data_IF_392039523982
#
_entry.id   IF_392039523982
#
_cell.length_a   1.000
_cell.length_b   1.000
_cell.length_c   1.000
_cell.angle_alpha   90.00
_cell.angle_beta   90.00
_cell.angle_gamma   90.00
#
_symmetry.space_group_name_H-M   'P 1'
#
loop_
_entity.id
_entity.type
_entity.pdbx_description
1 polymer ?
#
# COMPACT_ATOMS: atom_id res chain seq x y z
N UNK A 1 -52.59 -39.07 0.71
CA UNK A 1 -52.25 -38.72 -0.71
C UNK A 1 -50.56 -38.43 0.35
N UNK A 2 -49.69 -38.67 0.07
CA UNK A 2 -48.00 -38.14 1.03
C UNK A 2 -47.52 -37.57 0.23
N UNK A 3 -47.07 -35.52 0.77
CA UNK A 3 -46.12 -34.62 0.26
C UNK A 3 -44.89 -35.11 0.65
N UNK A 4 -44.28 -35.36 -0.34
CA UNK A 4 -42.62 -35.07 0.03
C UNK A 4 -42.09 -33.85 -0.42
N UNK A 5 -42.12 -33.10 0.61
CA UNK A 5 -41.57 -31.99 0.52
C UNK A 5 -39.65 -32.07 0.58
N UNK A 6 -39.10 -32.10 -1.00
CA UNK A 6 -37.85 -31.85 -0.94
C UNK A 6 -37.66 -30.59 -0.45
N UNK A 7 -36.90 -30.49 0.70
CA UNK A 7 -36.30 -29.53 1.23
C UNK A 7 -34.65 -29.36 0.57
N UNK A 8 -34.48 -28.43 -1.07
CA UNK A 8 -33.66 -28.18 -1.61
C UNK A 8 -32.89 -27.63 -0.41
N UNK A 9 -31.65 -27.90 -0.08
CA UNK A 9 -30.35 -27.36 1.05
C UNK A 9 -29.93 -26.43 -0.49
N UNK A 10 -30.12 -25.17 -0.83
CA UNK A 10 -29.13 -24.66 -1.63
C UNK A 10 -27.84 -24.15 -0.61
N UNK A 11 -26.75 -24.35 -0.86
CA UNK A 11 -25.93 -23.99 0.27
C UNK A 11 -25.94 -22.37 -0.02
N UNK A 12 -26.04 -21.52 1.07
CA UNK A 12 -25.64 -20.19 0.60
C UNK A 12 -24.38 -20.19 0.49
N UNK A 13 -23.65 -20.17 -0.54
CA UNK A 13 -22.18 -20.11 -1.05
C UNK A 13 -22.35 -18.34 -0.26
N UNK A 14 -21.59 -18.00 0.46
CA UNK A 14 -21.01 -16.81 0.95
C UNK A 14 -19.65 -16.03 -0.21
N UNK A 15 -20.24 -15.12 -0.62
CA UNK A 15 -18.95 -14.72 -1.01
C UNK A 15 -18.47 -13.39 -0.30
N UNK A 16 -17.05 -13.48 -0.21
CA UNK A 16 -16.78 -12.56 0.69
C UNK A 16 -15.84 -11.60 -0.36
N UNK A 17 -15.81 -10.63 -0.52
CA UNK A 17 -15.29 -9.41 -1.07
C UNK A 17 -14.61 -9.00 0.04
N UNK A 18 -13.09 -8.91 -0.16
CA UNK A 18 -11.93 -8.63 1.22
C UNK A 18 -11.36 -7.20 0.32
N UNK A 19 -11.04 -5.65 1.01
CA UNK A 19 -10.63 -5.21 0.12
C UNK A 19 -9.41 -4.32 1.49
N UNK A 20 -8.13 -4.23 0.25
CA UNK A 20 -7.26 -3.69 1.60
C UNK A 20 -6.73 -1.98 1.02
N UNK A 21 -7.04 -1.26 1.89
CA UNK A 21 -6.85 0.08 1.73
C UNK A 21 -5.51 0.98 2.60
N UNK A 22 -4.72 1.54 1.74
CA UNK A 22 -3.91 2.90 2.46
C UNK A 22 -4.24 4.10 1.78
N UNK A 23 -4.67 4.49 3.13
CA UNK A 23 -5.01 6.58 2.60
C UNK A 23 -3.36 6.79 3.54
N UNK A 24 -2.87 8.45 2.71
CA UNK A 24 -1.82 9.21 3.49
C UNK A 24 -2.91 10.53 3.44
N UNK A 25 -2.71 11.03 4.05
CA UNK A 25 -3.27 12.27 4.43
C UNK A 25 -1.84 13.63 4.57
N UNK A 26 -1.75 14.50 4.02
CA UNK A 26 -0.83 15.95 4.95
C UNK A 26 -1.80 17.10 4.58
N UNK A 27 -1.64 17.47 5.58
CA UNK A 27 -2.37 19.03 5.77
C UNK A 27 -0.97 19.87 6.06
N UNK A 28 -1.19 21.00 5.56
CA UNK A 28 -0.88 22.41 5.88
C UNK A 28 -1.84 23.38 6.84
N UNK A 29 -1.07 24.14 7.32
CA UNK A 29 -1.68 24.97 8.39
C UNK A 29 -2.11 23.98 9.63
N UNK A 30 -2.80 24.62 10.68
CA UNK A 30 -2.85 24.14 11.92
C UNK A 30 -4.74 23.99 11.74
N UNK A 31 -5.19 23.03 11.70
CA UNK A 31 -6.44 22.68 12.02
C UNK A 31 -6.61 22.64 13.77
N UNK A 32 -5.63 21.61 14.27
CA UNK A 32 -6.00 21.82 15.61
C UNK A 32 -4.35 21.30 16.43
N UNK A 33 -4.09 21.61 17.37
CA UNK A 33 -2.76 21.50 18.05
C UNK A 33 -2.18 20.31 18.08
N UNK A 34 -3.08 19.58 18.00
CA UNK A 34 -3.06 17.72 18.18
C UNK A 34 -3.20 17.03 16.36
N UNK A 35 -3.32 17.83 15.74
CA UNK A 35 -3.11 17.13 13.99
C UNK A 35 -1.99 17.03 13.64
N UNK A 36 -1.84 15.87 13.13
CA UNK A 36 -0.13 15.61 12.87
C UNK A 36 -0.34 16.31 10.78
N UNK A 37 0.85 17.26 11.03
CA UNK A 37 0.86 17.38 9.50
C UNK A 37 1.02 16.24 8.27
N UNK A 38 0.91 14.70 8.74
CA UNK A 38 1.03 13.62 7.75
C UNK A 38 0.57 12.95 8.85
N UNK A 39 -0.53 11.70 8.19
CA UNK A 39 -0.77 10.44 8.72
C UNK A 39 -1.02 9.58 7.58
N UNK A 40 -0.84 8.68 8.11
CA UNK A 40 -1.09 7.23 7.14
C UNK A 40 -1.72 6.47 7.89
N UNK A 41 -3.07 5.69 7.15
CA UNK A 41 -3.56 4.41 7.53
C UNK A 41 -3.86 3.35 6.62
N UNK A 42 -4.00 2.22 7.38
CA UNK A 42 -4.02 1.18 6.33
C UNK A 42 -5.36 0.59 6.66
N UNK A 43 -6.00 0.21 6.28
CA UNK A 43 -7.16 -0.55 6.66
C UNK A 43 -6.93 -2.39 5.89
N UNK A 44 -8.04 -3.17 6.28
CA UNK A 44 -8.18 -4.51 6.40
C UNK A 44 -10.11 -4.80 6.07
N UNK A 45 -10.61 -4.79 5.50
CA UNK A 45 -12.45 -5.10 5.26
C UNK A 45 -12.85 -3.76 6.32
N UNK A 46 -12.22 -3.05 6.26
CA UNK A 46 -12.77 -1.74 7.05
C UNK A 46 -12.00 -1.53 8.53
N UNK A 47 -11.72 -2.51 8.69
CA UNK A 47 -10.71 -2.16 10.10
C UNK A 47 -9.73 -1.87 9.55
N UNK A 48 -9.32 -0.81 10.83
CA UNK A 48 -7.90 -0.23 11.03
C UNK A 48 -6.73 -1.37 11.94
N UNK A 49 -5.53 -1.42 10.78
CA UNK A 49 -4.40 -2.69 10.78
C UNK A 49 -3.74 -1.89 11.23
N UNK A 50 -3.05 -0.41 10.71
CA UNK A 50 -2.07 0.03 11.34
C UNK A 50 -2.38 1.52 11.19
N UNK A 51 -0.94 2.45 11.67
CA UNK A 51 -1.44 4.15 11.75
C UNK A 51 0.42 4.43 11.92
N UNK A 52 0.67 5.23 11.29
CA UNK A 52 1.65 5.88 11.17
C UNK A 52 1.11 7.80 11.34
N UNK A 53 1.75 8.44 12.11
CA UNK A 53 1.86 10.21 11.86
C UNK A 53 3.40 10.66 12.11
N UNK A 54 3.19 11.97 11.71
CA UNK A 54 4.28 13.07 11.47
C UNK A 54 5.55 12.75 13.08
N UNK A 55 4.28 12.96 13.84
CA UNK A 55 4.67 13.40 15.19
C UNK A 55 4.98 12.09 15.99
N UNK A 56 4.64 10.89 16.07
CA UNK A 56 5.41 9.70 16.44
C UNK A 56 6.33 9.30 15.24
N UNK A 57 6.25 8.84 14.15
CA UNK A 57 7.54 8.50 13.27
C UNK A 57 7.30 7.41 12.98
N UNK A 58 6.57 6.72 13.84
CA UNK A 58 6.28 5.41 13.62
C UNK A 58 5.41 4.50 13.35
N UNK A 59 5.23 3.30 12.82
CA UNK A 59 4.28 2.52 12.38
C UNK A 59 3.74 1.86 13.52
N UNK A 60 2.26 1.93 13.77
CA UNK A 60 1.72 1.19 14.85
C UNK A 60 0.68 0.40 14.86
N UNK A 61 0.83 -1.09 15.03
CA UNK A 61 -0.04 -2.27 14.34
C UNK A 61 -1.33 -1.49 15.49
N UNK A 62 -2.63 -1.77 14.76
CA UNK A 62 -3.72 -1.10 15.65
C UNK A 62 -4.52 -2.83 16.14
N UNK A 63 -4.44 -3.69 15.63
CA UNK A 63 -4.95 -5.38 15.82
C UNK A 63 -4.03 -6.33 16.63
N UNK A 64 -4.58 -6.78 17.52
CA UNK A 64 -3.75 -7.70 18.63
C UNK A 64 -3.42 -8.52 17.51
N UNK A 65 -3.60 -9.51 16.37
CA UNK A 65 -2.90 -9.79 15.18
C UNK A 65 -1.86 -9.37 14.35
N UNK A 66 -1.95 -7.48 14.34
CA UNK A 66 -0.40 -7.10 13.32
C UNK A 66 0.39 -6.85 14.13
N UNK A 67 0.62 -7.17 15.59
CA UNK A 67 1.77 -7.80 16.42
C UNK A 67 2.61 -8.70 15.87
N UNK A 68 1.97 -9.79 15.91
CA UNK A 68 2.75 -11.37 14.69
C UNK A 68 3.79 -10.55 14.20
N UNK A 69 2.82 -9.63 13.09
CA UNK A 69 3.52 -9.01 11.18
C UNK A 69 4.27 -8.24 12.07
N UNK A 70 4.47 -7.42 12.50
CA UNK A 70 4.92 -6.32 13.17
C UNK A 70 6.71 -6.83 14.24
N UNK A 71 6.63 -8.00 14.27
CA UNK A 71 7.62 -8.31 14.44
C UNK A 71 8.80 -8.59 13.83
N UNK A 72 8.35 -8.71 12.63
CA UNK A 72 9.40 -8.76 11.21
C UNK A 72 9.88 -7.91 10.99
N UNK A 73 11.24 -8.03 10.42
CA UNK A 73 12.57 -6.75 9.34
C UNK A 73 11.40 -6.11 8.43
N UNK A 74 10.36 -6.02 8.07
CA UNK A 74 9.04 -5.91 7.26
C UNK A 74 8.59 -4.71 7.39
N UNK A 75 8.51 -4.83 9.11
CA UNK A 75 7.88 -3.59 10.06
C UNK A 75 8.73 -2.29 9.86
N UNK A 76 10.13 -2.49 9.90
CA UNK A 76 10.63 -1.25 9.77
C UNK A 76 10.48 -0.64 8.63
N UNK A 77 11.08 -1.74 7.32
CA UNK A 77 11.03 -1.12 6.22
C UNK A 77 9.77 -0.26 5.84
N UNK A 78 8.43 -1.18 6.56
CA UNK A 78 6.73 -0.28 6.30
C UNK A 78 6.93 1.01 6.93
N UNK A 79 7.83 1.10 8.21
CA UNK A 79 8.01 2.46 8.68
C UNK A 79 9.00 3.41 8.02
N UNK A 80 9.98 3.16 7.24
CA UNK A 80 10.79 3.63 6.41
C UNK A 80 9.93 4.18 5.65
N UNK A 81 9.02 3.86 4.46
CA UNK A 81 8.55 4.01 3.69
C UNK A 81 7.94 4.93 3.95
N UNK A 82 7.00 4.95 5.14
CA UNK A 82 6.13 6.29 5.17
C UNK A 82 6.76 7.29 5.89
N UNK A 83 7.66 7.01 6.27
CA UNK A 83 8.95 8.68 6.41
C UNK A 83 9.66 9.03 5.35
N UNK A 84 9.73 8.44 4.73
CA UNK A 84 9.52 8.98 3.03
C UNK A 84 8.03 9.41 2.26
N UNK A 85 7.44 9.04 2.36
CA UNK A 85 6.08 9.87 1.62
C UNK A 85 6.12 10.94 2.68
N UNK A 86 6.17 10.89 4.37
CA UNK A 86 5.53 12.12 4.85
C UNK A 86 6.98 13.09 4.18
N UNK A 87 8.53 13.13 3.73
CA UNK A 87 8.75 14.32 2.94
C UNK A 87 8.26 14.27 1.61
N UNK A 88 7.91 13.50 1.43
CA UNK A 88 7.58 13.62 0.08
C UNK A 88 6.26 14.94 0.00
N UNK A 89 5.32 14.19 0.70
CA UNK A 89 3.96 15.33 0.88
C UNK A 89 4.33 17.14 1.64
N UNK A 90 5.69 16.63 2.39
CA UNK A 90 6.19 18.01 3.07
C UNK A 90 6.31 18.93 2.09
N UNK A 91 6.95 18.10 1.02
CA UNK A 91 7.41 19.31 -0.52
C UNK A 91 6.37 19.24 -1.53
N UNK A 92 5.22 18.71 -1.61
CA UNK A 92 3.98 18.51 -2.44
C UNK A 92 2.98 19.97 -1.78
N UNK A 93 2.75 19.45 -0.73
CA UNK A 93 1.56 20.70 -0.56
C UNK A 93 1.99 22.06 -0.67
N UNK A 94 2.97 22.68 -0.37
CA UNK A 94 3.46 23.66 -0.82
C UNK A 94 3.63 24.24 -2.29
N UNK A 95 4.45 23.52 -3.01
CA UNK A 95 3.49 23.28 -4.38
C UNK A 95 2.19 23.21 -4.75
N UNK A 96 1.12 22.39 -4.89
CA UNK A 96 -0.24 22.26 -4.60
C UNK A 96 -0.83 23.69 -4.49
N UNK A 97 -0.41 24.53 -2.84
CA UNK A 97 -0.79 25.60 -2.96
C UNK A 97 -0.61 26.63 -3.61
N UNK A 98 0.74 26.57 -4.45
CA UNK A 98 1.67 27.47 -5.60
C UNK A 98 0.68 27.13 -6.79
N UNK A 99 0.27 26.08 -7.20
CA UNK A 99 -0.43 26.27 -8.02
C UNK A 99 -2.14 26.33 -8.02
N UNK A 100 -2.34 26.77 -7.05
CA UNK A 100 -3.89 26.68 -7.28
C UNK A 100 -3.89 28.62 -6.21
N UNK A 101 -2.70 28.89 -6.30
CA UNK A 101 -2.72 30.49 -6.13
C UNK A 101 -3.10 30.77 -4.35
N UNK A 102 -3.04 29.84 -3.89
CA UNK A 102 -3.20 29.58 -1.66
C UNK A 102 -1.97 29.86 -1.37
N UNK A 103 -2.30 30.87 -0.41
CA UNK A 103 -1.22 31.71 0.20
C UNK A 103 -1.61 31.30 1.58
N UNK A 104 -2.61 31.13 2.54
CA UNK A 104 -2.75 31.12 3.94
C UNK A 104 -3.96 30.53 3.92
N UNK A 105 -4.30 29.58 5.23
CA UNK A 105 -5.98 28.65 4.92
C UNK A 105 -5.01 27.21 5.17
N UNK A 106 -6.26 26.19 6.05
CA UNK A 106 -5.99 24.67 6.01
C UNK A 106 -6.22 24.00 4.24
N UNK A 107 -4.96 23.49 4.14
CA UNK A 107 -5.40 22.69 2.81
C UNK A 107 -5.17 21.15 3.00
N UNK A 108 -5.78 20.49 2.50
CA UNK A 108 -5.08 18.95 2.41
C UNK A 108 -4.63 18.19 0.74
N UNK A 109 -3.65 17.16 1.20
CA UNK A 109 -3.75 16.29 0.37
C UNK A 109 -3.64 15.26 0.18
N UNK A 110 -4.44 14.20 -0.37
CA UNK A 110 -4.60 12.89 0.37
C UNK A 110 -4.53 11.79 -1.30
N UNK A 111 -4.30 10.78 -0.66
CA UNK A 111 -4.22 9.59 -1.71
C UNK A 111 -4.72 8.64 -0.89
N UNK A 112 -5.46 7.73 -1.54
CA UNK A 112 -5.87 6.23 -1.44
C UNK A 112 -5.68 5.73 -2.63
N UNK A 113 -4.76 4.10 -2.34
CA UNK A 113 -4.75 3.24 -3.26
C UNK A 113 -5.03 1.87 -2.48
N UNK A 114 -5.22 1.06 -3.07
CA UNK A 114 -5.29 -0.54 -2.80
C UNK A 114 -6.02 -1.32 -3.67
N UNK A 115 -6.30 -2.64 -3.17
CA UNK A 115 -7.32 -3.31 -3.76
C UNK A 115 -8.43 -3.74 -3.12
N UNK A 116 -9.48 -4.71 -4.62
CA UNK A 116 -9.90 -5.50 -3.72
C UNK A 116 -9.89 -6.92 -4.26
N UNK A 117 -10.21 -8.02 -3.69
CA UNK A 117 -10.07 -9.72 -3.78
C UNK A 117 -11.36 -10.10 -4.00
N UNK A 118 -12.14 -11.00 -4.85
CA UNK A 118 -13.30 -11.48 -4.37
C UNK A 118 -12.80 -13.17 -4.30
N UNK A 119 -12.99 -13.68 -3.31
CA UNK A 119 -12.56 -14.82 -2.92
C UNK A 119 -13.37 -16.48 -3.52
N UNK A 120 -13.80 -15.75 -4.47
CA UNK A 120 -15.08 -16.93 -4.59
C UNK A 120 -14.64 -17.11 -6.30
N UNK A 121 -14.71 -15.71 -7.35
CA UNK A 121 -14.64 -15.69 -8.38
C UNK A 121 -12.74 -15.48 -8.60
N UNK A 122 -11.85 -14.90 -8.18
CA UNK A 122 -10.72 -14.48 -8.32
C UNK A 122 -10.65 -13.43 -8.50
N UNK A 123 -11.65 -12.83 -9.26
CA UNK A 123 -11.36 -11.03 -9.75
C UNK A 123 -11.10 -10.10 -8.73
N UNK A 124 -9.69 -9.58 -8.93
CA UNK A 124 -9.76 -8.41 -8.59
C UNK A 124 -9.60 -6.65 -9.28
N UNK A 125 -9.66 -6.03 -8.47
CA UNK A 125 -9.43 -4.55 -9.13
C UNK A 125 -8.86 -3.67 -8.38
N UNK A 126 -7.43 -2.72 -8.84
CA UNK A 126 -6.85 -1.91 -7.79
C UNK A 126 -7.29 -0.19 -7.98
N UNK A 127 -6.99 -0.03 -7.31
CA UNK A 127 -7.06 1.73 -7.52
C UNK A 127 -6.14 2.81 -6.77
N UNK A 128 -5.39 4.03 -7.30
CA UNK A 128 -5.08 5.02 -6.93
C UNK A 128 -5.55 6.29 -7.25
N UNK A 129 -5.79 6.73 -6.22
CA UNK A 129 -6.57 8.11 -6.14
C UNK A 129 -6.20 9.16 -5.40
N UNK A 130 -6.08 10.57 -6.26
CA UNK A 130 -5.83 11.56 -5.19
C UNK A 130 -6.71 12.42 -5.04
N UNK A 131 -6.60 13.30 -4.06
CA UNK A 131 -7.77 14.45 -3.70
C UNK A 131 -6.77 15.36 -3.01
N UNK A 132 -7.53 16.84 -3.47
CA UNK A 132 -6.78 17.81 -2.69
C UNK A 132 -7.94 18.65 -2.26
N UNK A 133 -7.57 19.60 -1.23
CA UNK A 133 -9.00 20.00 -0.43
C UNK A 133 -10.22 19.57 -0.24
N UNK A 134 -10.17 17.69 -0.27
CA UNK A 134 -11.25 17.39 0.08
C UNK A 134 -11.83 16.62 -1.80
N UNK A 135 -11.28 17.53 -2.73
CA UNK A 135 -11.57 17.47 -4.30
C UNK A 135 -10.98 16.28 -5.23
N UNK A 136 -11.71 15.91 -5.70
CA UNK A 136 -10.73 14.54 -6.75
C UNK A 136 -10.24 15.56 -7.94
N UNK A 137 -8.36 15.02 -7.39
CA UNK A 137 -7.31 15.74 -8.07
C UNK A 137 -6.76 14.93 -9.32
N UNK A 138 -6.17 13.91 -8.97
CA UNK A 138 -5.49 12.78 -9.99
C UNK A 138 -5.85 11.50 -9.82
N UNK A 139 -6.43 10.50 -10.76
CA UNK A 139 -6.54 8.90 -10.50
C UNK A 139 -5.76 8.56 -11.69
N UNK A 140 -5.43 6.88 -11.38
CA UNK A 140 -4.70 5.75 -12.09
C UNK A 140 -5.95 4.98 -12.84
N UNK A 141 -5.98 5.08 -13.95
CA UNK A 141 -6.84 4.36 -15.10
C UNK A 141 -6.23 2.80 -15.20
N UNK A 142 -5.87 1.49 -14.31
CA UNK A 142 -5.21 0.18 -14.48
C UNK A 142 -5.56 0.03 -16.34
N UNK A 143 -6.87 0.00 -16.38
CA UNK A 143 -7.49 -0.43 -17.93
C UNK A 143 -6.59 0.36 -18.77
N UNK A 144 -6.71 1.60 -18.76
CA UNK A 144 -5.67 2.74 -20.06
C UNK A 144 -4.20 2.60 -19.27
N UNK A 145 -3.54 2.28 -18.35
CA UNK A 145 -2.29 2.47 -17.90
C UNK A 145 -2.13 3.64 -17.77
N UNK A 146 -2.98 4.48 -17.32
CA UNK A 146 -2.23 6.13 -17.38
C UNK A 146 -3.18 7.00 -16.27
N UNK A 147 -2.77 7.88 -15.92
CA UNK A 147 -3.61 8.85 -14.85
C UNK A 147 -4.20 10.37 -15.43
N UNK A 148 -5.49 10.45 -15.22
CA UNK A 148 -6.31 11.37 -15.60
C UNK A 148 -6.14 12.59 -14.30
N UNK A 149 -6.42 13.55 -15.34
CA UNK A 149 -6.25 14.85 -14.22
C UNK A 149 -7.84 15.47 -13.94
N UNK A 150 -8.27 15.78 -12.89
CA UNK A 150 -9.76 16.04 -13.10
C UNK A 150 -9.42 17.70 -13.35
N UNK A 151 -8.41 18.43 -12.39
CA UNK A 151 -8.49 19.43 -12.98
C UNK A 151 -7.02 20.44 -13.67
N UNK A 152 -7.25 21.64 -13.93
CA UNK A 152 -6.26 22.25 -15.02
C UNK A 152 -4.79 21.88 -14.06
N UNK A 153 -4.77 22.15 -12.41
CA UNK A 153 -3.48 21.93 -11.35
C UNK A 153 -2.72 21.16 -11.45
N UNK A 154 -3.84 19.72 -11.97
CA UNK A 154 -2.94 18.66 -11.92
C UNK A 154 -2.15 18.54 -12.84
N UNK A 155 -2.81 19.07 -14.63
CA UNK A 155 -2.44 18.77 -15.72
C UNK A 155 -0.71 18.25 -15.86
N UNK A 156 -0.01 19.28 -14.87
CA UNK A 156 1.50 18.98 -15.11
C UNK A 156 2.14 18.02 -14.84
N UNK A 157 1.66 17.44 -13.51
CA UNK A 157 1.62 16.10 -12.82
C UNK A 157 1.17 15.08 -13.91
N UNK A 158 0.15 15.12 -13.76
CA UNK A 158 -0.18 13.73 -15.07
C UNK A 158 0.55 13.92 -16.49
N UNK A 159 0.95 14.72 -16.91
CA UNK A 159 2.31 14.62 -18.09
C UNK A 159 3.49 13.83 -17.36
N UNK A 160 4.00 14.37 -16.71
CA UNK A 160 5.09 14.08 -16.38
C UNK A 160 5.06 12.92 -15.84
N UNK A 161 3.94 11.84 -14.99
CA UNK A 161 3.51 11.12 -14.64
C UNK A 161 3.66 9.73 -16.07
N UNK A 162 2.84 10.24 -16.75
CA UNK A 162 2.44 9.43 -17.75
C UNK A 162 3.22 9.34 -18.87
N UNK A 163 4.27 10.07 -19.14
CA UNK A 163 5.60 10.19 -19.51
C UNK A 163 6.39 8.85 -19.06
N UNK A 164 6.22 8.39 -17.97
CA UNK A 164 7.08 7.56 -17.05
C UNK A 164 6.56 5.92 -17.46
N UNK A 165 6.55 4.82 -18.47
CA UNK A 165 6.12 4.26 -18.85
C UNK A 165 6.31 3.14 -17.79
N UNK A 166 7.70 3.06 -17.89
CA UNK A 166 8.42 2.36 -17.10
C UNK A 166 7.36 1.67 -15.10
N UNK A 167 7.29 3.06 -14.78
CA UNK A 167 6.52 3.19 -13.22
C UNK A 167 4.90 2.79 -13.95
N UNK A 168 4.49 3.16 -14.76
CA UNK A 168 3.02 2.65 -15.02
C UNK A 168 2.73 1.29 -15.33
N UNK A 169 3.91 0.96 -15.85
CA UNK A 169 4.27 -0.94 -16.19
C UNK A 169 4.21 -1.51 -14.49
N UNK A 170 5.15 -1.54 -13.88
CA UNK A 170 5.30 -1.08 -12.51
C UNK A 170 3.80 -1.56 -11.62
N UNK A 171 3.16 -0.08 -11.56
CA UNK A 171 2.25 0.12 -10.77
C UNK A 171 0.94 -0.70 -11.42
N UNK A 172 0.78 -1.24 -12.64
CA UNK A 172 0.50 -1.79 -13.26
C UNK A 172 0.52 -3.61 -12.39
N UNK A 173 1.67 -3.80 -12.72
CA UNK A 173 1.79 -5.18 -11.85
C UNK A 173 1.39 -4.84 -10.39
N UNK A 174 2.06 -4.10 -9.53
CA UNK A 174 1.73 -4.08 -8.17
C UNK A 174 0.30 -4.27 -8.02
N UNK A 175 -0.75 -3.11 -8.61
CA UNK A 175 -1.97 -3.82 -8.09
C UNK A 175 -2.68 -4.71 -8.80
N UNK A 176 -2.04 -5.40 -10.11
CA UNK A 176 -2.76 -6.72 -10.19
C UNK A 176 -2.42 -7.98 -8.99
N UNK A 177 -0.96 -7.93 -8.36
CA UNK A 177 -0.49 -8.93 -8.09
C UNK A 177 -0.03 -8.60 -6.41
N UNK A 178 0.91 -7.60 -6.61
CA UNK A 178 1.59 -7.35 -5.34
C UNK A 178 0.38 -6.77 -4.02
N UNK A 179 -0.02 -6.12 -4.23
CA UNK A 179 -1.64 -5.71 -3.43
C UNK A 179 -2.39 -6.75 -3.08
N UNK A 180 -2.78 -7.76 -4.37
CA UNK A 180 -3.62 -8.78 -3.88
C UNK A 180 -2.76 -10.16 -3.17
N UNK A 181 -1.61 -10.21 -3.10
CA UNK A 181 -0.61 -11.07 -1.86
C UNK A 181 -0.96 -10.46 -0.89
N UNK A 182 -0.30 -9.39 -0.74
CA UNK A 182 -0.72 -8.86 0.71
C UNK A 182 -1.85 -8.45 1.50
N UNK A 183 -3.03 -8.60 0.62
CA UNK A 183 -4.26 -8.37 0.89
C UNK A 183 -4.51 -10.06 1.64
N UNK A 184 -4.30 -10.69 0.47
CA UNK A 184 -4.19 -12.12 1.42
C UNK A 184 -3.29 -12.93 2.73
N UNK A 185 -2.39 -12.30 2.49
CA UNK A 185 -1.36 -12.04 3.82
C UNK A 185 -1.78 -12.09 5.24
N UNK A 186 -2.55 -10.61 4.96
CA UNK A 186 -2.89 -10.13 5.97
C UNK A 186 -3.83 -10.60 6.08
N UNK A 187 -5.16 -11.75 5.27
CA UNK A 187 -6.13 -11.97 5.77
C UNK A 187 -6.24 -13.86 6.50
N UNK A 188 -4.79 -14.04 6.25
CA UNK A 188 -4.35 -15.06 6.71
C UNK A 188 -3.65 -15.13 8.08
N UNK A 189 -3.16 -13.90 8.50
CA UNK A 189 -2.91 -13.38 9.98
C UNK A 189 -4.51 -13.04 10.89
N UNK A 190 -5.05 -12.35 10.09
CA UNK A 190 -6.37 -12.71 11.17
C UNK A 190 -7.13 -13.65 11.36
N UNK A 191 -7.37 -14.36 10.28
CA UNK A 191 -8.16 -15.28 10.61
C UNK A 191 -7.03 -16.18 11.27
N UNK A 192 -6.11 -16.88 11.14
CA UNK A 192 -4.87 -17.75 12.42
C UNK A 192 -5.36 -16.98 13.87
N UNK A 193 -5.30 -15.65 14.03
CA UNK A 193 -5.60 -15.06 15.27
C UNK A 193 -6.83 -15.41 15.60
N UNK A 194 -7.94 -15.28 14.98
CA UNK A 194 -9.38 -15.49 15.52
C UNK A 194 -9.55 -16.85 15.77
N UNK A 195 -9.10 -17.81 15.28
CA UNK A 195 -9.24 -18.99 15.49
C UNK A 195 -7.99 -19.86 16.81
N UNK A 196 -7.01 -19.15 17.18
CA UNK A 196 -6.11 -19.09 18.13
C UNK A 196 -7.19 -18.87 19.21
N UNK A 197 -7.86 -17.78 19.57
CA UNK A 197 -8.49 -16.65 20.21
C UNK A 197 -9.79 -16.80 21.10
N UNK A 198 -10.54 -17.99 20.06
CA UNK A 198 -11.83 -18.37 19.79
C UNK A 198 -12.80 -17.27 19.32
N UNK A 199 -12.33 -15.75 19.58
CA UNK A 199 -13.03 -14.64 18.77
C UNK A 199 -13.22 -15.03 17.25
N UNK A 200 -14.87 -14.89 17.06
CA UNK A 200 -15.17 -14.61 15.33
C UNK A 200 -14.06 -13.23 14.71
N UNK A 201 -13.57 -13.50 13.80
CA UNK A 201 -12.99 -12.56 12.72
C UNK A 201 -14.31 -11.45 12.66
N UNK A 202 -13.62 -10.02 13.19
CA UNK A 202 -14.53 -8.96 12.82
C UNK A 202 -14.88 -8.55 11.46
N UNK A 203 -13.98 -9.57 10.79
CA UNK A 203 -14.11 -9.53 9.08
C UNK A 203 -15.12 -10.42 8.73
N UNK A 204 -16.25 -10.16 8.33
CA UNK A 204 -17.91 -10.48 7.97
C UNK A 204 -17.12 -11.41 6.57
N UNK A 205 -16.72 -13.01 7.27
CA UNK A 205 -16.62 -13.90 6.15
C UNK A 205 -15.92 -15.08 6.73
N UNK A 206 -16.55 -16.10 7.34
CA UNK A 206 -16.38 -17.28 8.04
C UNK A 206 -15.83 -18.35 6.85
N UNK A 207 -14.95 -18.94 6.91
CA UNK A 207 -14.82 -19.99 5.56
C UNK A 207 -14.07 -20.24 4.54
N UNK A 208 -12.99 -19.48 4.50
CA UNK A 208 -12.03 -19.97 3.78
C UNK A 208 -11.60 -21.64 3.55
N UNK A 209 -12.26 -22.45 2.65
CA UNK A 209 -11.45 -23.53 2.29
C UNK A 209 -10.00 -23.14 1.81
N UNK A 210 -8.89 -23.27 2.05
CA UNK A 210 -7.98 -23.39 0.99
C UNK A 210 -7.96 -23.50 -0.74
N UNK A 211 -7.87 -22.75 -1.00
CA UNK A 211 -8.19 -22.42 -2.68
C UNK A 211 -6.59 -23.17 -2.98
N UNK A 212 -6.30 -24.18 -3.68
CA UNK A 212 -5.10 -24.36 -4.49
C UNK A 212 -4.82 -23.11 -5.83
N UNK A 213 -3.89 -22.64 -4.60
CA UNK A 213 -3.48 -21.46 -5.91
C UNK A 213 -2.30 -22.16 -6.83
N UNK A 214 -1.98 -21.27 -7.71
CA UNK A 214 -0.80 -22.61 -8.83
C UNK A 214 0.17 -21.73 -8.24
N UNK A 215 0.88 -22.23 -7.39
CA UNK A 215 1.79 -21.65 -6.43
C UNK A 215 2.86 -21.42 -7.04
N UNK A 216 3.73 -22.25 -7.98
CA UNK A 216 4.51 -21.55 -8.76
C UNK A 216 4.59 -19.93 -9.29
N UNK A 217 3.68 -19.20 -9.08
CA UNK A 217 3.89 -17.62 -9.56
C UNK A 217 3.98 -17.11 -8.18
N UNK A 218 3.17 -17.26 -7.22
CA UNK A 218 3.27 -16.85 -5.98
C UNK A 218 4.94 -17.18 -4.93
N UNK A 219 5.36 -18.03 -5.19
CA UNK A 219 6.80 -18.34 -5.35
C UNK A 219 7.95 -18.20 -5.81
N UNK A 220 7.56 -17.41 -6.84
CA UNK A 220 8.62 -16.49 -7.91
C UNK A 220 8.76 -15.25 -7.55
N UNK A 221 7.23 -14.53 -6.99
CA UNK A 221 7.33 -13.82 -6.50
C UNK A 221 8.26 -13.39 -5.25
N UNK A 222 7.66 -14.20 -4.55
CA UNK A 222 8.21 -14.26 -3.15
C UNK A 222 9.75 -14.38 -3.04
N UNK A 223 10.27 -15.31 -4.04
CA UNK A 223 11.94 -15.32 -3.99
C UNK A 223 12.58 -14.52 -5.02
N UNK A 224 11.65 -13.70 -5.63
CA UNK A 224 12.38 -12.45 -6.57
C UNK A 224 12.54 -11.19 -5.14
N UNK A 225 11.12 -10.84 -4.38
CA UNK A 225 10.98 -10.23 -2.90
C UNK A 225 11.97 -10.51 -2.28
N UNK A 226 12.35 -11.52 -1.87
CA UNK A 226 13.07 -12.00 -0.75
C UNK A 226 14.74 -11.71 -1.40
N UNK A 227 14.64 -12.40 -2.36
CA UNK A 227 16.14 -11.57 -3.70
C UNK A 227 16.42 -10.32 -4.09
N UNK A 228 15.63 -9.32 -3.97
CA UNK A 228 15.56 -8.19 -4.07
C UNK A 228 15.91 -7.18 -2.60
N UNK A 229 15.90 -8.24 -1.57
CA UNK A 229 15.88 -7.73 -0.29
C UNK A 229 16.93 -8.21 0.42
N UNK A 230 18.12 -9.05 -0.02
CA UNK A 230 18.72 -9.73 0.60
C UNK A 230 20.00 -9.92 -0.78
N UNK A 231 19.99 -9.24 -1.85
CA UNK A 231 21.00 -9.63 -3.10
C UNK A 231 22.08 -8.64 -3.14
N UNK A 232 22.05 -7.81 -2.15
CA UNK A 232 23.14 -6.68 -2.06
C UNK A 232 24.31 -7.09 -1.01
N UNK A 233 24.03 -8.29 -0.82
CA UNK A 233 25.45 -9.06 -0.04
C UNK A 233 26.39 -9.60 -0.70
N UNK A 234 27.38 -9.19 -1.01
CA UNK A 234 28.70 -9.61 -1.51
C UNK A 234 28.36 -10.51 -2.95
N UNK A 235 29.58 -9.62 -3.78
CA UNK A 235 30.63 -10.52 -4.75
C UNK A 235 32.13 -9.46 -4.65
N UNK A 236 32.83 -9.70 -3.37
CA UNK A 236 33.68 -8.94 -3.82
C UNK A 236 34.69 -10.18 -3.30
N UNK A 237 35.19 -10.79 -4.42
CA UNK A 237 36.47 -11.57 -4.97
C UNK A 237 37.37 -10.27 -5.65
N UNK A 238 37.94 -10.24 -4.70
CA UNK A 238 39.47 -9.97 -5.29
C UNK A 238 39.53 -10.19 -7.06
N UNK A 239 40.32 -8.16 -7.20
CA UNK A 239 41.73 -8.74 -8.00
C UNK A 239 42.35 -7.29 -7.58
N UNK A 240 43.26 -7.15 -7.05
CA UNK A 240 44.45 -5.95 -6.22
C UNK A 240 44.55 -5.52 -7.89
N UNK A 241 45.25 -3.70 -7.76
CA UNK A 241 46.43 -3.18 -7.80
C UNK A 241 46.03 -1.81 -7.95
N UNK A 242 45.78 -0.88 -7.09
CA UNK A 242 46.84 0.35 -7.23
C UNK A 242 46.29 1.78 -7.78
N UNK A 243 45.82 2.71 -7.52
CA UNK A 243 45.72 3.97 -7.83
C UNK A 243 44.90 4.84 -6.71
N UNK A 244 45.53 5.61 -5.48
CA UNK A 244 45.11 6.41 -4.60
C UNK A 244 44.17 7.80 -5.38
N UNK A 245 43.05 7.13 -4.63
CA UNK A 245 42.43 8.35 -3.78
C UNK A 245 41.43 8.71 -2.43
N UNK A 246 41.73 9.06 -1.22
CA UNK A 246 41.20 8.63 -0.56
C UNK A 246 40.29 9.98 0.00
N UNK A 247 38.92 9.70 0.81
CA UNK A 247 37.54 10.26 0.83
C UNK A 247 36.50 9.91 0.58
N UNK A 248 35.54 9.33 1.09
CA UNK A 248 34.83 9.45 2.06
C UNK A 248 34.51 7.87 2.62
N UNK A 249 33.87 7.56 3.81
CA UNK A 249 33.54 6.50 4.41
C UNK A 249 32.03 6.83 4.31
N UNK A 250 31.04 5.80 4.49
CA UNK A 250 29.49 5.81 4.92
C UNK A 250 28.57 6.63 3.84
N UNK A 251 27.32 6.07 3.59
CA UNK A 251 26.63 5.55 4.31
C UNK A 251 25.77 4.80 2.89
N UNK A 252 25.77 3.51 3.31
CA UNK A 252 24.56 2.56 2.97
C UNK A 252 23.05 2.65 2.87
N UNK A 253 23.08 3.40 1.23
CA UNK A 253 21.51 3.55 0.55
C UNK A 253 21.00 2.39 1.37
N UNK A 254 20.57 2.00 1.90
CA UNK A 254 19.58 0.48 1.82
C UNK A 254 18.48 0.96 1.29
N UNK A 255 18.16 -0.11 -0.20
CA UNK A 255 17.54 0.18 -1.48
C UNK A 255 15.82 -0.31 -1.01
N UNK A 256 15.38 0.87 -0.50
CA UNK A 256 14.22 1.02 -0.05
C UNK A 256 13.30 0.21 -1.01
N UNK A 257 12.31 -0.25 -0.71
CA UNK A 257 11.22 -1.09 -1.87
C UNK A 257 10.46 0.02 -2.83
N UNK A 258 10.38 -0.72 -3.84
CA UNK A 258 9.89 0.08 -5.11
C UNK A 258 8.46 0.62 -5.00
N UNK A 259 7.84 -0.28 -3.88
CA UNK A 259 6.73 1.04 -3.78
C UNK A 259 6.32 2.49 -2.83
N UNK A 260 7.63 2.25 -1.90
CA UNK A 260 7.71 3.57 -1.70
C UNK A 260 7.99 4.88 -2.82
N UNK A 261 8.01 4.85 -3.81
CA UNK A 261 8.65 5.83 -4.93
C UNK A 261 7.30 5.30 -6.01
N UNK A 262 6.07 5.09 -5.35
CA UNK A 262 5.41 5.34 -6.74
C UNK A 262 5.02 6.55 -6.77
N UNK A 263 4.59 7.07 -7.58
CA UNK A 263 4.89 8.89 -7.84
C UNK A 263 4.08 9.69 -7.02
N UNK A 264 4.25 9.96 -5.94
CA UNK A 264 3.74 11.04 -4.77
C UNK A 264 4.45 12.29 -5.11
N UNK A 265 5.80 12.61 -5.78
CA UNK A 265 6.15 13.83 -5.94
C UNK A 265 5.22 14.34 -7.38
N UNK A 266 4.91 15.70 -7.13
CA UNK A 266 4.23 16.68 -7.89
C UNK A 266 5.35 17.74 -8.59
#
# INVERSE_FOLDING_TARGET
MIFIIFSICIPLVHSASHIFITTYTGVNGQMFEETPEFSAVTTLDGQQIDYYDSEIKKLIPKQDWMEDYASKDLWKADTEIRENVQQIYKNNIPRLMQRFNQTHGVHTYQRMYGCDWDDETGVSRGFDEYSYDGERFISLDLKENRYTAYVPQAIPTVMKWNHDREQLVYLKRYYRYECVYWLKELLHYSKASSEKTGKVPESTGRSLTKPAVNDNKSDDFKNRYYKDVHSDECNDETSVTNGKRRRDREHNQIKLRPTSLIKINI
#
